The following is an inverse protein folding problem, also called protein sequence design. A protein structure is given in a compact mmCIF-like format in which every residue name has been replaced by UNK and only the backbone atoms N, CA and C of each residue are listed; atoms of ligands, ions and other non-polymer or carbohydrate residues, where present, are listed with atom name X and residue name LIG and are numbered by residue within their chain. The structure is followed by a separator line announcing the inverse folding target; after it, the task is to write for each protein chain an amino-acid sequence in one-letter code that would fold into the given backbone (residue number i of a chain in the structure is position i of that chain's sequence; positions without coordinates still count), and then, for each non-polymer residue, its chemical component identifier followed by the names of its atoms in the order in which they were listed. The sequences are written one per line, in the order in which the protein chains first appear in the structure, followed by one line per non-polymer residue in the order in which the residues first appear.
data_IF_003455218294
#
_entry.id   IF_003455218294
#
_cell.length_a   1.000
_cell.length_b   1.000
_cell.length_c   1.000
_cell.angle_alpha   90.00
_cell.angle_beta   90.00
_cell.angle_gamma   90.00
#
_symmetry.space_group_name_H-M   'P 1'
#
loop_
_entity.id
_entity.type
_entity.pdbx_description
1 polymer ?
#
# COMPACT_ATOMS: atom_id res chain seq x y z
N UNK A 1 -35.29 0.65 -52.89
CA UNK A 1 -34.17 -0.32 -52.65
C UNK A 1 -33.39 0.54 -52.01
N UNK A 2 -33.05 0.29 -50.79
CA UNK A 2 -31.77 0.55 -49.69
C UNK A 2 -31.12 2.00 -49.46
N UNK A 3 -31.83 2.27 -48.46
CA UNK A 3 -31.22 2.91 -47.41
C UNK A 3 -29.66 3.40 -47.49
N UNK A 4 -28.64 3.78 -46.94
CA UNK A 4 -27.27 4.82 -46.54
C UNK A 4 -27.66 5.40 -45.51
N UNK A 5 -28.04 5.26 -44.04
CA UNK A 5 -27.04 4.88 -42.88
C UNK A 5 -26.21 5.98 -42.57
N UNK A 6 -26.77 6.74 -41.86
CA UNK A 6 -25.92 7.50 -40.63
C UNK A 6 -25.67 6.96 -39.45
N UNK A 7 -23.66 6.57 -39.53
CA UNK A 7 -22.99 6.09 -38.68
C UNK A 7 -22.07 7.23 -38.36
N UNK A 8 -22.65 7.91 -37.19
CA UNK A 8 -21.75 9.33 -36.51
C UNK A 8 -21.24 7.81 -35.59
N UNK A 9 -19.91 7.42 -35.04
CA UNK A 9 -19.32 6.94 -34.17
C UNK A 9 -19.37 7.55 -32.86
N UNK A 10 -19.70 7.76 -31.79
CA UNK A 10 -19.99 8.13 -30.83
C UNK A 10 -19.18 7.42 -29.71
N UNK A 11 -17.88 7.47 -30.41
CA UNK A 11 -16.54 7.09 -29.07
C UNK A 11 -16.71 8.19 -27.81
N UNK A 12 -17.62 7.45 -27.16
CA UNK A 12 -17.49 8.37 -25.51
C UNK A 12 -16.23 7.24 -24.70
N UNK A 13 -15.55 7.21 -24.96
CA UNK A 13 -14.36 7.81 -24.07
C UNK A 13 -14.85 7.70 -22.91
N UNK A 14 -14.43 6.51 -22.17
CA UNK A 14 -14.58 6.44 -20.35
C UNK A 14 -13.49 6.87 -19.74
N UNK A 15 -13.56 8.13 -19.33
CA UNK A 15 -13.07 9.19 -18.90
C UNK A 15 -13.51 8.66 -17.69
N UNK A 16 -13.07 7.65 -17.08
CA UNK A 16 -12.69 7.35 -15.62
C UNK A 16 -12.61 8.52 -15.05
N UNK A 17 -13.47 9.16 -13.85
CA UNK A 17 -12.73 10.52 -13.39
C UNK A 17 -11.22 10.45 -13.00
N UNK A 18 -10.29 10.95 -13.64
CA UNK A 18 -9.08 11.35 -13.45
C UNK A 18 -8.72 11.74 -12.40
N UNK A 19 -8.40 10.91 -11.19
CA UNK A 19 -8.04 11.86 -9.36
C UNK A 19 -6.98 12.97 -9.60
N UNK A 20 -7.46 13.96 -8.48
CA UNK A 20 -6.39 14.91 -8.51
C UNK A 20 -5.23 14.37 -7.78
N UNK A 21 -4.09 14.95 -8.44
CA UNK A 21 -2.49 14.56 -7.98
C UNK A 21 -2.77 14.58 -6.05
N UNK A 22 -2.24 13.65 -5.47
CA UNK A 22 -2.01 13.94 -4.16
C UNK A 22 -0.49 12.83 -3.26
N UNK A 23 -0.35 13.99 -2.55
CA UNK A 23 0.90 13.39 -1.97
C UNK A 23 0.10 13.18 -0.33
N UNK A 24 0.13 12.45 0.05
CA UNK A 24 -0.30 11.99 1.73
C UNK A 24 1.09 11.91 2.60
N UNK A 25 0.73 12.34 3.79
CA UNK A 25 2.32 12.42 4.76
C UNK A 25 1.49 11.58 5.80
N UNK A 26 2.43 10.85 6.35
CA UNK A 26 2.25 10.21 7.53
C UNK A 26 3.01 10.15 8.78
N UNK A 27 2.57 10.36 9.55
CA UNK A 27 3.75 10.59 10.64
C UNK A 27 3.29 9.47 12.02
N UNK A 28 4.76 8.83 12.87
CA UNK A 28 4.77 8.81 14.01
C UNK A 28 4.96 9.46 14.86
N UNK A 29 4.30 9.77 15.99
CA UNK A 29 4.50 10.45 17.61
C UNK A 29 5.14 12.19 17.01
N UNK A 30 4.66 12.58 16.29
CA UNK A 30 4.91 14.39 16.30
C UNK A 30 4.33 14.52 14.54
N UNK A 31 5.41 15.86 13.86
CA UNK A 31 4.89 16.26 12.63
C UNK A 31 5.78 15.74 11.79
N UNK A 32 7.13 15.00 11.58
CA UNK A 32 8.07 14.71 10.74
C UNK A 32 7.22 13.19 10.18
N UNK A 33 7.05 13.41 8.76
CA UNK A 33 6.64 12.43 8.07
C UNK A 33 7.66 11.03 7.88
N UNK A 34 6.83 10.11 8.52
CA UNK A 34 8.03 8.70 8.17
C UNK A 34 7.26 8.23 6.83
N UNK A 35 5.91 8.23 6.45
CA UNK A 35 6.18 7.44 5.38
C UNK A 35 5.15 8.87 4.09
N UNK A 36 5.91 8.88 3.39
CA UNK A 36 4.79 9.52 2.33
C UNK A 36 4.45 9.14 1.04
N UNK A 37 3.57 9.09 0.72
CA UNK A 37 3.03 8.76 -0.51
C UNK A 37 2.24 9.55 -1.85
N UNK A 38 3.36 9.43 -3.01
CA UNK A 38 2.68 10.57 -3.65
C UNK A 38 1.93 9.85 -4.73
N UNK A 39 0.54 10.37 -5.27
CA UNK A 39 -0.53 9.36 -5.72
C UNK A 39 -0.27 10.65 -6.86
N UNK A 40 -0.26 9.78 -8.44
CA UNK A 40 -0.86 10.77 -9.71
C UNK A 40 -1.98 10.58 -9.90
N UNK A 41 -2.70 11.64 -10.93
CA UNK A 41 -3.54 11.46 -11.28
C UNK A 41 -4.52 10.06 -12.34
N UNK A 42 -3.57 9.42 -12.84
CA UNK A 42 -3.56 8.31 -13.62
C UNK A 42 -3.32 7.12 -12.32
N UNK A 43 -3.19 6.96 -11.04
CA UNK A 43 -3.04 6.22 -10.34
C UNK A 43 -1.72 5.71 -10.04
N UNK A 44 -0.76 6.24 -10.59
CA UNK A 44 0.48 5.77 -10.63
C UNK A 44 0.78 5.95 -8.80
N UNK A 45 1.31 5.14 -8.34
CA UNK A 45 1.76 5.50 -6.94
C UNK A 45 3.72 5.69 -6.42
N UNK A 46 4.02 6.63 -6.08
CA UNK A 46 5.43 6.29 -5.42
C UNK A 46 5.07 6.65 -3.94
N UNK A 47 5.90 5.37 -3.06
CA UNK A 47 5.48 5.64 -1.44
C UNK A 47 7.42 5.46 -1.10
N UNK A 48 7.48 6.80 0.27
CA UNK A 48 8.61 6.46 0.53
C UNK A 48 8.50 6.25 1.86
N UNK A 49 9.57 5.63 2.67
CA UNK A 49 9.42 5.32 4.01
C UNK A 49 11.03 6.05 4.86
N UNK A 50 10.87 7.06 5.61
CA UNK A 50 11.88 8.32 5.74
C UNK A 50 12.65 8.69 4.30
N UNK A 51 13.33 8.24 4.12
CA UNK A 51 14.95 8.43 3.25
C UNK A 51 14.45 8.27 1.76
N UNK A 52 14.52 9.46 0.56
CA UNK A 52 14.57 8.81 -1.21
C UNK A 52 15.25 7.81 -1.26
N UNK A 53 16.46 6.77 -0.35
CA UNK A 53 17.15 6.30 -1.09
C UNK A 53 16.35 4.88 -1.68
N UNK A 54 15.13 4.44 -0.76
CA UNK A 54 14.34 3.49 -1.28
C UNK A 54 12.79 4.14 -1.38
N UNK A 55 12.47 3.35 -2.46
CA UNK A 55 10.98 3.71 -2.55
C UNK A 55 10.14 2.61 -3.12
N UNK A 56 9.00 2.43 -2.77
CA UNK A 56 7.81 1.55 -3.78
C UNK A 56 7.49 2.47 -4.90
N UNK A 57 7.22 1.92 -6.27
CA UNK A 57 6.72 2.44 -7.31
C UNK A 57 5.54 1.47 -7.84
N UNK A 58 4.21 2.06 -7.42
CA UNK A 58 3.31 1.44 -8.98
C UNK A 58 2.91 1.89 -10.07
N UNK A 59 3.33 1.15 -10.73
CA UNK A 59 3.35 2.06 -12.22
C UNK A 59 2.31 0.85 -12.95
N UNK A 60 1.32 1.66 -13.77
CA UNK A 60 0.34 1.20 -15.13
C UNK A 60 0.13 -0.40 -14.06
N UNK A 61 -0.28 0.11 -13.18
CA UNK A 61 -0.76 -1.65 -12.24
C UNK A 61 0.47 -2.76 -11.82
N UNK A 62 1.96 -2.28 -12.24
CA UNK A 62 2.83 -2.83 -11.42
C UNK A 62 3.64 -2.25 -10.49
N UNK A 63 3.81 -3.04 -9.65
CA UNK A 63 4.62 -2.65 -8.11
C UNK A 63 6.10 -3.42 -8.37
N UNK A 64 7.01 -2.21 -8.17
CA UNK A 64 8.33 -2.04 -7.88
C UNK A 64 8.63 -1.66 -6.66
N UNK A 65 10.00 -1.87 -6.09
CA UNK A 65 10.98 -1.19 -4.97
C UNK A 65 12.23 -1.01 -5.87
N UNK A 66 12.21 -0.09 -5.10
CA UNK A 66 13.53 0.70 -5.89
C UNK A 66 14.61 1.03 -4.70
N UNK A 67 15.87 1.09 -5.30
CA UNK A 67 16.55 1.10 -3.92
C UNK A 67 18.08 1.89 -4.22
N UNK A 68 19.03 2.03 -3.46
CA UNK A 68 20.65 2.57 -3.91
C UNK A 68 20.79 1.41 -4.15
N UNK A 69 21.95 1.17 -4.83
CA UNK A 69 23.12 -0.10 -5.31
C UNK A 69 24.16 0.72 -5.63
N UNK A 70 25.17 -0.26 -5.99
CA UNK A 70 26.66 -0.42 -6.33
C UNK A 70 26.90 0.68 -7.46
N UNK A 71 26.19 0.20 -8.27
CA UNK A 71 26.65 0.79 -9.68
C UNK A 71 25.30 2.01 -10.12
N UNK A 72 24.55 2.23 -9.09
CA UNK A 72 23.29 3.04 -9.20
C UNK A 72 21.80 2.45 -8.40
N UNK A 73 20.72 3.21 -8.78
CA UNK A 73 19.39 2.49 -8.78
C UNK A 73 18.85 1.14 -9.10
N UNK A 74 18.77 0.27 -8.55
CA UNK A 74 18.00 -0.56 -8.69
C UNK A 74 17.02 -1.05 -8.88
N UNK A 75 16.00 -1.15 -9.63
CA UNK A 75 14.71 -1.89 -9.54
C UNK A 75 14.44 -3.05 -9.57
N UNK A 76 13.32 -3.55 -8.91
CA UNK A 76 13.22 -4.78 -8.69
C UNK A 76 11.62 -4.75 -8.53
N UNK A 77 11.35 -5.81 -9.53
CA UNK A 77 9.81 -6.24 -9.49
C UNK A 77 8.98 -6.99 -8.25
N UNK A 78 7.71 -6.62 -7.61
CA UNK A 78 7.53 -7.04 -6.20
C UNK A 78 7.52 -7.90 -6.07
N UNK A 79 6.97 -8.69 -7.50
CA UNK A 79 6.33 -10.50 -7.52
C UNK A 79 7.96 -11.03 -7.47
N UNK A 80 8.86 -10.69 -7.93
CA UNK A 80 10.77 -10.98 -8.12
C UNK A 80 11.25 -11.28 -6.85
N UNK A 81 11.36 -10.01 -5.47
CA UNK A 81 11.10 -9.98 -4.22
C UNK A 81 10.40 -11.27 -3.78
N UNK A 82 9.07 -11.72 -4.20
CA UNK A 82 8.28 -12.08 -3.20
C UNK A 82 8.51 -13.45 -3.26
N UNK A 83 8.80 -13.77 -4.82
CA UNK A 83 9.44 -15.38 -5.06
C UNK A 83 10.25 -15.89 -4.77
N UNK A 84 11.80 -14.94 -4.22
CA UNK A 84 12.93 -14.93 -4.12
C UNK A 84 12.88 -14.97 -2.56
N UNK A 85 12.12 -14.01 -1.84
CA UNK A 85 11.65 -14.29 -0.44
C UNK A 85 11.42 -15.75 -0.08
N UNK A 86 10.37 -15.98 -1.16
CA UNK A 86 9.47 -17.33 -0.72
C UNK A 86 10.52 -18.55 -1.07
N UNK A 87 11.22 -18.61 -1.97
CA UNK A 87 12.43 -19.76 -1.95
C UNK A 87 13.09 -19.83 -0.95
N UNK A 88 13.98 -18.56 -0.45
CA UNK A 88 14.61 -18.44 0.95
C UNK A 88 14.04 -19.36 2.17
N UNK A 89 12.76 -18.75 2.23
CA UNK A 89 12.23 -19.70 3.57
C UNK A 89 11.65 -20.59 3.28
N UNK A 90 11.53 -21.27 2.13
CA UNK A 90 11.32 -22.44 1.35
C UNK A 90 12.20 -23.36 1.97
N UNK A 91 13.93 -22.90 1.73
CA UNK A 91 14.98 -23.47 2.85
C UNK A 91 15.39 -23.70 3.97
N UNK A 92 14.75 -23.01 4.61
CA UNK A 92 14.94 -22.76 6.17
C UNK A 92 14.27 -23.60 7.05
N UNK A 93 14.79 -24.46 7.93
CA UNK A 93 14.52 -25.41 8.33
C UNK A 93 13.48 -25.32 9.66
N UNK A 94 13.81 -24.22 9.97
CA UNK A 94 12.82 -23.75 11.34
C UNK A 94 11.76 -22.63 10.89
N UNK A 95 10.96 -23.17 10.53
CA UNK A 95 9.88 -21.92 9.97
C UNK A 95 8.83 -21.69 11.47
N UNK A 96 8.87 -20.33 11.70
CA UNK A 96 7.37 -20.10 12.85
C UNK A 96 6.58 -20.85 12.51
N UNK A 97 5.97 -21.92 13.48
CA UNK A 97 4.64 -22.48 13.40
C UNK A 97 3.40 -21.49 13.17
N UNK A 98 3.05 -21.11 12.24
CA UNK A 98 1.41 -20.34 12.29
C UNK A 98 0.65 -20.45 13.80
N UNK A 99 0.35 -19.37 14.39
CA UNK A 99 -0.41 -18.75 15.39
C UNK A 99 -1.97 -19.73 14.97
N UNK A 100 -2.11 -20.49 15.93
CA UNK A 100 -3.60 -21.43 15.77
C UNK A 100 -4.55 -20.29 15.88
N UNK A 101 -4.37 -19.29 16.44
CA UNK A 101 -5.60 -18.27 16.39
C UNK A 101 -5.39 -17.25 15.86
N UNK A 102 -4.49 -17.00 14.72
CA UNK A 102 -4.31 -16.29 13.35
C UNK A 102 -5.80 -16.06 12.90
N UNK A 103 -6.57 -17.08 12.51
CA UNK A 103 -7.94 -16.82 11.72
C UNK A 103 -9.16 -16.34 12.81
N UNK A 104 -9.07 -16.19 14.29
CA UNK A 104 -9.49 -15.98 14.93
C UNK A 104 -9.66 -14.38 15.19
N UNK A 105 -8.44 -13.74 14.51
CA UNK A 105 -8.29 -12.32 14.98
C UNK A 105 -8.80 -11.57 13.60
N UNK A 106 -10.06 -10.33 14.02
CA UNK A 106 -10.69 -9.88 13.53
C UNK A 106 -11.02 -8.55 13.48
N UNK A 107 -10.57 -7.40 12.77
CA UNK A 107 -11.18 -5.87 13.39
C UNK A 107 -12.59 -5.68 13.86
N UNK A 108 -12.75 -5.17 14.67
CA UNK A 108 -14.04 -4.64 15.44
C UNK A 108 -14.26 -3.47 14.97
N UNK A 109 -15.61 -2.84 14.42
CA UNK A 109 -15.61 -1.27 14.28
C UNK A 109 -15.87 -0.82 15.87
N UNK A 110 -15.67 0.03 16.72
CA UNK A 110 -15.54 0.75 18.22
C UNK A 110 -16.58 2.12 17.73
N UNK A 111 -16.75 2.62 16.85
CA UNK A 111 -17.42 4.03 16.64
C UNK A 111 -16.87 4.46 15.80
N UNK A 112 -17.53 5.92 16.00
CA UNK A 112 -16.56 7.02 15.18
C UNK A 112 -15.41 8.25 15.98
N UNK A 113 -14.39 8.05 15.50
CA UNK A 113 -13.29 9.10 15.95
C UNK A 113 -13.10 10.29 14.90
N UNK A 114 -12.31 10.75 15.20
CA UNK A 114 -11.54 12.06 14.67
C UNK A 114 -9.51 12.10 14.47
N UNK A 115 -9.21 12.05 13.54
CA UNK A 115 -7.88 11.82 13.70
C UNK A 115 -7.15 13.11 13.01
N UNK A 116 -6.57 14.11 13.53
CA UNK A 116 -6.28 15.30 13.26
C UNK A 116 -7.30 15.78 12.33
N UNK A 117 -8.33 16.11 12.50
CA UNK A 117 -9.92 16.58 12.13
C UNK A 117 -10.31 16.02 11.35
N UNK A 118 -9.70 14.99 10.74
CA UNK A 118 -10.28 14.32 9.82
C UNK A 118 -11.37 12.90 10.53
N UNK A 119 -12.40 12.82 10.32
CA UNK A 119 -13.48 11.54 10.20
C UNK A 119 -13.38 10.52 9.75
N UNK A 120 -13.53 9.32 10.92
CA UNK A 120 -13.28 8.04 10.26
C UNK A 120 -14.04 6.98 11.55
N UNK A 121 -14.03 6.07 11.12
CA UNK A 121 -14.09 4.74 12.08
C UNK A 121 -13.10 3.95 12.83
N UNK A 122 -12.93 3.83 13.99
CA UNK A 122 -12.41 2.81 15.01
C UNK A 122 -12.10 1.38 14.34
N UNK A 123 -11.21 0.95 14.67
CA UNK A 123 -11.26 -0.64 14.31
C UNK A 123 -10.23 -1.15 15.37
N UNK A 124 -10.83 -1.93 16.10
CA UNK A 124 -9.71 -2.75 17.06
C UNK A 124 -9.78 -4.38 16.80
N UNK A 125 -8.39 -4.54 17.07
CA UNK A 125 -8.76 -6.48 17.58
C UNK A 125 -9.00 -7.34 17.91
N UNK A 126 -10.46 -8.22 17.68
CA UNK A 126 -10.87 -8.73 19.05
C UNK A 126 -10.41 -9.52 19.45
N UNK A 127 -9.27 -9.28 20.31
CA UNK A 127 -8.83 -10.11 21.13
C UNK A 127 -9.52 -10.21 22.91
N UNK A 128 -9.44 -11.52 22.95
CA UNK A 128 -10.02 -11.74 24.20
C UNK A 128 -9.00 -11.02 25.33
N UNK A 129 -8.12 -10.58 25.24
CA UNK A 129 -7.17 -9.28 25.77
C UNK A 129 -7.82 -7.94 25.59
N UNK A 130 -8.51 -7.54 24.53
CA UNK A 130 -8.80 -6.79 24.30
C UNK A 130 -9.12 -5.59 25.12
N UNK A 131 -7.66 -5.00 25.37
CA UNK A 131 -7.44 -3.14 25.56
C UNK A 131 -8.80 -2.95 25.43
N UNK A 132 -8.70 -1.81 27.00
CA UNK A 132 -9.88 -0.90 27.59
C UNK A 132 -10.07 0.14 26.57
N UNK A 133 -11.59 0.36 26.76
CA UNK A 133 -12.25 1.75 26.03
C UNK A 133 -10.99 2.81 25.95
N UNK A 134 -9.99 2.83 26.50
CA UNK A 134 -8.56 4.53 26.51
C UNK A 134 -7.68 3.58 25.54
N UNK A 135 -7.51 2.24 25.21
CA UNK A 135 -6.58 1.70 24.09
C UNK A 135 -7.07 2.78 22.75
N UNK A 136 -5.63 2.63 22.12
CA UNK A 136 -5.58 3.74 21.12
C UNK A 136 -6.13 2.51 19.59
N UNK A 137 -6.96 3.26 18.81
CA UNK A 137 -7.16 2.23 17.40
C UNK A 137 -6.10 1.63 17.19
N UNK A 138 -6.88 0.11 16.45
CA UNK A 138 -5.25 -0.65 15.78
C UNK A 138 -5.37 -0.12 14.34
N UNK A 139 -6.63 0.68 13.93
CA UNK A 139 -6.77 1.26 12.55
C UNK A 139 -7.93 2.43 12.70
N UNK A 140 -7.91 3.51 11.64
CA UNK A 140 -9.05 4.26 11.52
C UNK A 140 -9.28 4.57 9.87
N UNK A 141 -10.59 4.09 9.45
CA UNK A 141 -10.66 4.37 8.64
C UNK A 141 -11.66 5.53 7.72
N UNK A 142 -11.71 6.62 7.20
CA UNK A 142 -12.60 7.37 6.79
C UNK A 142 -12.85 6.88 5.20
N UNK A 143 -14.10 7.53 5.76
CA UNK A 143 -15.33 6.97 4.03
C UNK A 143 -14.86 8.66 2.90
N UNK A 144 -13.83 9.26 3.48
CA UNK A 144 -14.45 10.75 2.50
C UNK A 144 -14.16 11.13 1.37
N UNK A 145 -14.73 10.85 0.57
CA UNK A 145 -14.60 10.25 -1.24
C UNK A 145 -13.45 11.31 -1.25
N UNK A 146 -13.00 12.21 -0.86
CA UNK A 146 -11.97 13.01 -1.24
C UNK A 146 -10.63 12.31 -1.04
N UNK A 147 -10.64 11.29 0.22
CA UNK A 147 -9.28 10.52 -0.16
C UNK A 147 -9.15 9.26 -0.63
N UNK A 148 -10.16 9.09 -1.61
CA UNK A 148 -10.91 7.93 -2.15
C UNK A 148 -8.70 7.41 -3.12
N UNK A 149 -8.05 8.35 -3.75
CA UNK A 149 -7.09 7.91 -4.30
C UNK A 149 -6.37 7.29 -3.14
N UNK A 150 -6.10 7.80 -2.20
CA UNK A 150 -5.23 7.26 -1.08
C UNK A 150 -5.80 5.84 -0.61
N UNK A 151 -7.03 5.52 -0.41
CA UNK A 151 -7.61 4.54 -0.24
C UNK A 151 -7.05 3.42 -1.05
N UNK A 152 -7.44 3.65 -2.38
CA UNK A 152 -6.70 2.76 -3.58
C UNK A 152 -5.39 2.47 -3.61
N UNK A 153 -4.27 3.08 -3.68
CA UNK A 153 -2.70 3.18 -3.29
C UNK A 153 -2.50 2.56 -2.33
N UNK A 154 -2.98 3.10 -0.81
CA UNK A 154 -2.95 2.06 0.51
C UNK A 154 -2.79 0.57 0.57
N UNK A 155 -4.47 0.32 -0.29
CA UNK A 155 -4.71 -1.23 -0.35
C UNK A 155 -3.78 -2.15 -1.52
N UNK A 156 -3.67 -0.93 -2.74
CA UNK A 156 -2.71 -1.75 -4.05
C UNK A 156 -1.19 -2.51 -2.99
N UNK A 157 -0.65 -1.43 -2.70
CA UNK A 157 0.86 -1.32 -1.56
C UNK A 157 0.39 -2.36 -0.58
N UNK A 158 -0.38 -2.45 0.25
CA UNK A 158 -0.80 -3.08 1.00
C UNK A 158 -0.69 -4.81 0.95
N UNK A 159 -1.58 -4.77 0.07
CA UNK A 159 -1.74 -6.31 -0.92
C UNK A 159 -0.65 -6.66 -1.69
N UNK A 160 0.10 -6.33 -2.29
CA UNK A 160 1.52 -6.17 -2.78
C UNK A 160 2.54 -6.98 -1.85
N UNK A 161 1.96 -6.74 -0.60
CA UNK A 161 2.96 -7.17 0.71
C UNK A 161 2.69 -8.03 1.63
N UNK A 162 1.71 -8.51 1.06
CA UNK A 162 1.19 -9.62 1.99
C UNK A 162 1.67 -10.94 2.00
N UNK A 163 2.30 -11.01 0.51
CA UNK A 163 3.07 -12.48 0.63
C UNK A 163 3.93 -13.07 1.13
N UNK A 164 4.75 -12.28 1.33
CA UNK A 164 6.01 -12.34 2.63
C UNK A 164 5.90 -12.33 4.09
N UNK A 165 4.26 -11.48 4.36
CA UNK A 165 4.21 -10.91 5.79
C UNK A 165 3.47 -12.60 5.93
N UNK A 166 2.54 -12.97 5.16
CA UNK A 166 2.16 -14.31 5.75
C UNK A 166 2.82 -15.25 5.96
N UNK A 167 3.76 -15.49 5.12
CA UNK A 167 4.94 -16.71 5.37
C UNK A 167 5.62 -16.71 6.18
N UNK A 168 5.83 -15.46 6.82
CA UNK A 168 6.82 -14.97 8.36
C UNK A 168 5.98 -15.07 8.86
N UNK A 169 4.88 -14.40 9.19
CA UNK A 169 3.83 -14.10 10.48
C UNK A 169 2.48 -15.05 10.09
N UNK A 170 2.56 -16.16 9.35
CA UNK A 170 1.31 -16.67 9.07
C UNK A 170 -0.18 -16.25 8.67
N UNK A 171 -1.50 -16.35 8.84
CA UNK A 171 -2.68 -15.58 8.32
C UNK A 171 -2.71 -14.77 9.58
N UNK A 172 -2.01 -14.71 10.57
CA UNK A 172 -2.13 -14.33 12.28
C UNK A 172 -2.28 -12.47 12.08
N UNK A 173 -3.75 -11.74 12.10
CA UNK A 173 -3.52 -10.44 12.28
C UNK A 173 -4.44 -9.42 11.90
N UNK A 174 -5.27 -10.21 11.12
CA UNK A 174 -6.85 -9.81 10.29
C UNK A 174 -6.21 -8.90 9.02
N UNK A 175 -5.41 -9.47 8.53
CA UNK A 175 -4.70 -8.93 7.17
C UNK A 175 -5.58 -8.56 6.19
N UNK A 176 -6.33 -9.69 5.63
CA UNK A 176 -7.85 -9.95 5.43
C UNK A 176 -8.85 -8.32 5.25
N UNK A 177 -9.17 -8.46 6.35
CA UNK A 177 -10.37 -7.60 7.45
C UNK A 177 -8.97 -5.99 6.74
N UNK A 178 -7.64 -5.57 6.70
CA UNK A 178 -7.40 -4.55 6.75
C UNK A 178 -7.14 -4.20 4.98
N UNK A 179 -7.36 -5.06 3.71
CA UNK A 179 -7.75 -5.16 2.84
C UNK A 179 -9.06 -4.19 2.34
N UNK A 180 -10.06 -5.14 3.07
CA UNK A 180 -11.23 -5.06 2.88
C UNK A 180 -11.75 -3.74 3.29
N UNK A 181 -11.09 -3.62 4.58
CA UNK A 181 -11.36 -2.27 5.11
C UNK A 181 -10.70 -0.56 4.14
N UNK A 182 -9.61 -0.95 3.67
CA UNK A 182 -9.09 -0.47 2.83
C UNK A 182 -9.88 0.00 1.35
N UNK A 183 -10.63 -1.19 1.17
CA UNK A 183 -11.13 -0.82 -0.04
C UNK A 183 -13.07 -0.43 -0.07
N UNK A 184 -13.16 0.14 0.94
CA UNK A 184 -14.11 1.19 2.19
C UNK A 184 -13.88 2.34 2.03
N UNK A 185 -12.69 2.80 2.40
CA UNK A 185 -11.96 4.21 2.66
C UNK A 185 -10.53 4.12 3.22
N UNK A 186 -10.08 5.27 3.13
CA UNK A 186 -8.53 5.93 3.25
C UNK A 186 -8.17 5.89 4.44
N UNK A 187 -6.99 5.10 4.91
CA UNK A 187 -6.97 4.86 6.27
C UNK A 187 -6.15 6.11 7.31
N UNK A 188 -6.31 6.17 8.14
CA UNK A 188 -6.42 7.60 9.29
C UNK A 188 -5.35 7.61 10.37
N UNK A 189 -5.78 6.06 10.31
CA UNK A 189 -4.55 5.81 11.32
C UNK A 189 -4.31 4.21 10.94
N UNK A 190 -3.19 3.88 10.73
CA UNK A 190 -2.68 2.28 10.32
C UNK A 190 -0.86 1.72 10.56
N UNK A 191 -0.89 1.24 11.31
CA UNK A 191 0.09 0.03 12.10
C UNK A 191 1.12 1.50 12.59
N UNK A 192 0.26 1.97 13.67
CA UNK A 192 1.32 3.37 14.58
C UNK A 192 1.09 4.64 13.90
N UNK A 193 0.91 4.83 12.62
CA UNK A 193 1.31 6.02 11.40
C UNK A 193 -0.18 7.03 11.29
N UNK A 194 -0.10 7.45 11.85
CA UNK A 194 -1.31 8.77 11.31
C UNK A 194 -0.84 9.77 10.37
N UNK A 195 -2.58 9.92 9.31
CA UNK A 195 -2.18 10.72 8.08
C UNK A 195 -2.36 11.52 8.72
N UNK A 196 -1.21 12.44 9.03
CA UNK A 196 -0.85 13.92 9.50
C UNK A 196 -1.11 14.93 8.52
N UNK A 197 -0.61 14.52 7.04
CA UNK A 197 -1.21 15.99 6.10
C UNK A 197 -1.69 15.61 4.56
N UNK A 198 -2.60 16.15 3.66
CA UNK A 198 -2.34 15.87 1.89
C UNK A 198 -2.11 17.11 1.28
N UNK A 199 -1.24 17.24 0.53
CA UNK A 199 -1.06 18.41 -0.62
C UNK A 199 -1.30 18.11 -1.55
N UNK A 200 -2.51 18.67 -2.71
CA UNK A 200 -2.97 18.46 -3.82
C UNK A 200 -2.12 19.04 -4.96
N UNK A 201 -0.94 19.31 -4.39
CA UNK A 201 0.08 19.63 -5.92
C UNK A 201 0.06 19.07 -6.77
N UNK A 202 0.22 19.31 -8.00
CA UNK A 202 0.60 18.62 -9.27
C UNK A 202 2.33 17.65 -9.09
N UNK A 203 2.01 16.76 -9.55
CA UNK A 203 3.60 15.55 -9.60
C UNK A 203 3.43 15.65 -11.26
N UNK A 204 4.79 15.49 -11.60
CA UNK A 204 5.49 16.01 -12.84
C UNK A 204 5.66 14.14 -12.74
N UNK A 205 5.26 13.60 -14.42
CA UNK A 205 5.27 12.09 -14.61
C UNK A 205 6.37 12.15 -14.10
N UNK A 206 7.12 12.75 -14.38
CA UNK A 206 8.66 12.19 -14.63
C UNK A 206 9.30 11.49 -13.02
N UNK A 207 8.52 11.79 -11.79
CA UNK A 207 8.86 10.97 -11.09
C UNK A 207 8.29 9.58 -10.69
N UNK A 208 7.35 9.26 -11.46
CA UNK A 208 6.67 7.45 -11.78
C UNK A 208 7.49 7.07 -12.98
N UNK A 209 8.63 7.67 -13.02
CA UNK A 209 9.10 6.57 -14.28
C UNK A 209 10.26 6.14 -13.68
N UNK A 210 10.55 4.38 -14.02
CA UNK A 210 11.97 3.57 -13.53
C UNK A 210 12.82 4.05 -13.78
N UNK A 211 13.85 4.50 -12.67
CA UNK A 211 14.89 5.18 -12.96
C UNK A 211 16.32 4.09 -13.98
N UNK A 212 15.52 2.81 -13.85
CA UNK A 212 16.83 1.60 -14.31
C UNK A 212 15.78 0.68 -15.03
N UNK A 213 16.01 -0.36 -15.96
CA UNK A 213 15.21 -1.74 -16.46
C UNK A 213 14.98 -2.54 -14.77
N UNK A 214 14.03 -3.30 -15.13
CA UNK A 214 14.25 -4.03 -13.40
C UNK A 214 15.26 -5.21 -13.58
N UNK A 215 15.71 -5.89 -12.44
CA UNK A 215 16.52 -7.21 -12.09
C UNK A 215 15.65 -7.83 -13.27
N UNK A 216 16.62 -9.41 -13.73
CA UNK A 216 16.11 -10.34 -13.23
C UNK A 216 15.98 -10.98 -11.90
N UNK A 217 15.10 -11.74 -12.12
CA UNK A 217 14.97 -12.81 -10.70
C UNK A 217 16.54 -13.10 -10.13
N UNK A 218 17.15 -13.48 -10.87
CA UNK A 218 18.41 -14.13 -10.79
C UNK A 218 19.23 -13.31 -9.95
N UNK A 219 19.16 -11.97 -10.13
CA UNK A 219 20.06 -10.86 -9.83
C UNK A 219 19.12 -10.00 -8.70
N UNK A 220 18.44 -10.29 -8.42
CA UNK A 220 17.42 -10.21 -6.97
C UNK A 220 17.60 -11.44 -5.97
N UNK A 221 17.64 -12.14 -6.62
CA UNK A 221 18.40 -13.49 -5.71
C UNK A 221 19.78 -13.34 -4.91
N UNK A 222 20.89 -13.19 -5.94
CA UNK A 222 22.23 -12.35 -5.46
C UNK A 222 22.19 -11.11 -4.72
N UNK A 223 21.12 -10.00 -4.92
CA UNK A 223 20.96 -9.25 -4.15
C UNK A 223 20.89 -9.54 -2.60
N UNK A 224 19.65 -10.24 -2.32
CA UNK A 224 19.02 -10.79 -1.25
C UNK A 224 20.18 -11.46 -0.58
N UNK A 225 21.22 -12.27 -1.21
CA UNK A 225 22.11 -13.19 -0.23
C UNK A 225 23.68 -12.35 -0.05
N UNK A 226 23.60 -11.59 -0.62
CA UNK A 226 24.99 -10.48 -0.62
C UNK A 226 24.53 -9.16 0.25
N UNK A 227 23.37 -9.25 0.79
CA UNK A 227 22.85 -8.08 2.50
C UNK A 227 22.63 -8.64 3.56
N UNK A 228 23.06 -10.55 3.75
CA UNK A 228 23.20 -10.77 4.96
C UNK A 228 24.64 -11.05 5.44
#
# INVERSE_FOLDING_TARGET
MFKTMILAAVALAWAHPAFADMTAHYVIDGDQSIMTMEIAANGDVRARFGSDASYFLTRAGQSYYVKAGPDGLLVMRQEDIAAVMLEQLAAEPSRPSPDPHAKDVRLVARGAVSIRGRKGVAYMVNDKHARGPDDPPYLVVSDDPALMPLAVAVRMQFSASLGPIRILYGDAGGWDDMVALFARGAPLLFLGMELGGIDPAHLPASRFVLPASPLSREAVRHDFTASR
#
